data_IF_738985871963
#
_entry.id   IF_738985871963
#
_cell.length_a   1.000
_cell.length_b   1.000
_cell.length_c   1.000
_cell.angle_alpha   90.00
_cell.angle_beta   90.00
_cell.angle_gamma   90.00
#
_symmetry.space_group_name_H-M   'P 1'
#
loop_
_entity.id
_entity.type
_entity.pdbx_description
1 polymer ?
#
# COMPACT_ATOMS: atom_id res chain seq x y z
N UNK A 1 -24.30 1.21 4.31
CA UNK A 1 -25.11 1.06 4.79
C UNK A 1 -24.56 0.85 6.67
N UNK A 2 -24.90 1.52 7.32
CA UNK A 2 -24.54 0.82 8.95
C UNK A 2 -25.41 -0.02 8.98
N UNK A 3 -24.86 -1.00 9.98
CA UNK A 3 -25.03 -2.32 10.79
C UNK A 3 -26.57 -2.11 11.47
N UNK A 4 -26.62 -0.89 11.70
CA UNK A 4 -27.44 -0.74 12.99
C UNK A 4 -28.95 -0.46 12.14
N UNK A 5 -28.77 -0.10 10.94
CA UNK A 5 -30.23 0.02 10.06
C UNK A 5 -30.79 -1.55 9.98
N UNK A 6 -30.32 -2.94 10.09
CA UNK A 6 -31.13 -3.80 9.92
C UNK A 6 -31.85 -4.07 11.51
N UNK A 7 -31.39 -3.43 12.57
CA UNK A 7 -32.35 -3.15 13.85
C UNK A 7 -33.19 -2.13 13.54
N UNK A 8 -33.55 -1.76 12.52
CA UNK A 8 -34.65 -1.11 12.72
C UNK A 8 -36.36 -1.59 12.69
N UNK A 9 -36.77 -1.47 13.85
CA UNK A 9 -38.25 -2.32 13.51
C UNK A 9 -39.34 -2.19 12.28
N UNK A 10 -39.94 -3.01 12.23
CA UNK A 10 -40.98 -2.98 11.24
C UNK A 10 -41.80 -1.93 10.89
N UNK A 11 -42.46 -1.21 12.17
CA UNK A 11 -43.17 -0.17 11.94
C UNK A 11 -42.48 1.62 11.57
N UNK A 12 -40.97 1.11 11.34
CA UNK A 12 -39.86 2.24 10.91
C UNK A 12 -39.52 1.99 9.55
N UNK A 13 -39.24 0.65 8.60
CA UNK A 13 -38.63 -0.21 7.96
C UNK A 13 -38.69 0.73 6.59
N UNK A 14 -40.34 0.69 6.29
CA UNK A 14 -40.77 1.94 5.38
C UNK A 14 -40.68 3.56 5.06
N UNK A 15 -40.21 3.59 6.02
CA UNK A 15 -40.02 5.28 6.48
C UNK A 15 -38.83 6.06 5.85
N UNK A 16 -38.26 5.90 4.91
CA UNK A 16 -37.09 6.48 4.07
C UNK A 16 -36.13 7.90 4.95
N UNK A 17 -36.63 8.52 5.42
CA UNK A 17 -36.25 9.38 6.40
C UNK A 17 -35.66 8.87 7.42
N UNK A 18 -36.52 8.20 8.25
CA UNK A 18 -36.15 7.54 9.45
C UNK A 18 -34.69 6.65 9.39
N UNK A 19 -34.79 5.96 8.01
CA UNK A 19 -33.28 5.23 8.01
C UNK A 19 -32.27 5.95 7.46
N UNK A 20 -32.60 6.80 7.20
CA UNK A 20 -31.67 7.77 6.47
C UNK A 20 -31.00 8.87 7.61
N UNK A 21 -31.48 8.81 8.83
CA UNK A 21 -31.36 9.50 9.98
C UNK A 21 -30.61 8.42 10.99
N UNK A 22 -31.11 7.25 10.95
CA UNK A 22 -30.34 6.34 11.45
C UNK A 22 -29.35 5.95 11.11
N UNK A 23 -28.91 6.05 9.73
CA UNK A 23 -27.71 5.53 8.87
C UNK A 23 -26.98 6.80 8.69
N UNK A 24 -27.22 7.91 8.95
CA UNK A 24 -26.34 9.12 9.06
C UNK A 24 -25.59 9.08 10.51
N UNK A 25 -26.85 8.99 11.61
CA UNK A 25 -25.87 8.67 12.49
C UNK A 25 -25.24 8.26 13.52
N UNK A 26 -25.28 6.70 13.10
CA UNK A 26 -24.65 5.90 13.63
C UNK A 26 -23.21 5.41 12.55
N UNK A 27 -23.33 5.76 11.13
CA UNK A 27 -22.72 5.57 9.96
C UNK A 27 -20.89 5.17 10.47
N UNK A 28 -20.61 6.39 11.11
CA UNK A 28 -19.04 7.48 11.16
C UNK A 28 -18.88 6.01 12.44
N UNK A 29 -19.27 5.72 13.36
CA UNK A 29 -19.37 4.76 14.63
C UNK A 29 -18.99 3.48 13.93
N UNK A 30 -19.54 2.86 13.03
CA UNK A 30 -19.46 1.91 12.38
C UNK A 30 -17.91 1.84 11.09
N UNK A 31 -17.80 2.28 10.71
CA UNK A 31 -17.00 2.84 10.08
C UNK A 31 -15.01 3.34 10.63
N UNK A 32 -15.41 3.95 12.01
CA UNK A 32 -14.58 3.53 12.87
C UNK A 32 -14.07 2.14 13.32
N UNK A 33 -15.30 1.17 13.88
CA UNK A 33 -14.76 0.18 14.02
C UNK A 33 -14.94 -0.59 13.25
N UNK A 34 -14.62 -0.55 11.90
CA UNK A 34 -14.48 -1.79 10.90
C UNK A 34 -13.04 -1.03 10.79
N UNK A 35 -12.20 0.05 10.08
CA UNK A 35 -11.13 0.56 10.81
C UNK A 35 -10.52 0.20 11.66
N UNK A 36 -10.87 -0.18 12.71
CA UNK A 36 -10.17 0.06 13.74
C UNK A 36 -9.92 -2.06 14.11
N UNK A 37 -11.08 -2.38 13.29
CA UNK A 37 -10.57 -3.82 13.56
C UNK A 37 -9.74 -4.52 12.14
N UNK A 38 -9.63 -3.63 11.04
CA UNK A 38 -8.85 -3.94 9.73
C UNK A 38 -7.22 -3.68 10.18
N UNK A 39 -7.35 -2.86 11.44
CA UNK A 39 -6.14 -2.17 11.44
C UNK A 39 -4.70 -3.15 10.89
N UNK A 40 -4.71 -4.52 12.30
CA UNK A 40 -3.72 -5.19 12.41
C UNK A 40 -3.41 -5.78 11.16
N UNK A 41 -4.73 -6.44 10.25
CA UNK A 41 -4.21 -6.68 8.94
C UNK A 41 -3.78 -5.68 7.93
N UNK A 42 -4.14 -4.65 7.95
CA UNK A 42 -3.79 -3.51 7.36
C UNK A 42 -2.33 -3.17 7.12
N UNK A 43 -1.85 -4.01 8.47
CA UNK A 43 -0.64 -3.71 8.71
C UNK A 43 0.74 -5.27 8.71
N UNK A 44 -0.27 -6.27 8.33
CA UNK A 44 0.32 -7.85 7.66
C UNK A 44 1.77 -7.46 7.07
N UNK A 45 2.91 -7.67 7.31
CA UNK A 45 3.82 -7.59 6.19
C UNK A 45 3.55 -8.95 4.73
N UNK A 46 3.13 -9.98 4.88
CA UNK A 46 2.18 -10.50 3.82
C UNK A 46 1.10 -10.06 2.88
N UNK A 47 0.44 -9.17 3.20
CA UNK A 47 -0.70 -8.43 2.67
C UNK A 47 -0.56 -6.69 2.71
N UNK A 48 -0.29 -6.05 3.27
CA UNK A 48 0.14 -4.59 3.69
C UNK A 48 0.66 -4.50 2.23
N UNK A 49 0.10 -3.31 1.72
CA UNK A 49 0.62 -2.30 0.69
C UNK A 49 0.26 -0.95 0.79
N UNK A 50 0.67 -0.03 -0.44
CA UNK A 50 1.17 1.17 -0.17
C UNK A 50 1.70 1.48 0.80
N UNK A 51 1.19 2.71 1.44
CA UNK A 51 1.72 3.30 2.79
C UNK A 51 1.71 2.62 3.99
N UNK A 52 1.08 1.63 4.46
CA UNK A 52 0.95 0.76 5.41
C UNK A 52 2.36 -0.48 5.16
N UNK A 53 2.32 -0.72 3.64
CA UNK A 53 3.95 -1.04 3.82
C UNK A 53 5.05 -0.94 3.40
N UNK A 54 5.51 0.84 3.61
CA UNK A 54 6.01 1.75 3.57
C UNK A 54 6.59 1.67 5.46
N UNK A 55 5.63 2.32 5.91
CA UNK A 55 5.80 2.33 7.25
C UNK A 55 6.31 1.04 7.84
N UNK A 56 5.79 -0.11 7.42
CA UNK A 56 6.41 -1.06 8.20
C UNK A 56 8.04 -1.46 7.42
N UNK A 57 8.34 -1.05 6.08
CA UNK A 57 9.16 -1.31 5.49
C UNK A 57 10.09 -0.39 6.31
N UNK A 58 10.16 1.04 7.09
CA UNK A 58 10.62 2.00 7.75
C UNK A 58 11.02 1.18 9.17
N UNK A 59 9.99 0.34 10.18
CA UNK A 59 10.43 -0.07 10.86
C UNK A 59 11.60 -1.21 10.70
N UNK A 60 11.61 -2.29 9.92
CA UNK A 60 12.30 -3.15 9.46
C UNK A 60 13.74 -2.53 9.08
N UNK A 61 13.73 -1.38 8.60
CA UNK A 61 15.16 -1.26 8.04
C UNK A 61 15.14 -1.65 6.42
N UNK A 62 13.92 -1.82 5.85
CA UNK A 62 14.19 -1.93 4.06
C UNK A 62 13.39 -1.16 3.10
N UNK A 63 14.28 -0.04 2.82
CA UNK A 63 13.56 0.46 1.54
C UNK A 63 12.79 -0.02 0.71
N UNK A 64 11.75 0.25 -0.13
CA UNK A 64 11.30 0.00 -1.95
C UNK A 64 12.27 -0.19 -2.25
N UNK A 65 13.33 0.66 -2.33
CA UNK A 65 14.64 0.94 -3.04
C UNK A 65 15.14 -0.19 -3.16
N UNK A 66 15.84 -1.19 -3.79
CA UNK A 66 16.59 -2.28 -4.50
C UNK A 66 17.62 -1.75 -4.61
N UNK A 67 18.83 -1.53 -4.13
CA UNK A 67 20.29 -1.54 -4.92
C UNK A 67 20.61 -2.60 -5.29
N UNK A 68 20.73 -3.11 -6.41
CA UNK A 68 21.27 -4.24 -7.09
C UNK A 68 22.18 -3.62 -8.09
N UNK A 69 23.46 -3.59 -7.99
CA UNK A 69 24.35 -3.73 -8.88
C UNK A 69 24.22 -3.59 -10.17
N UNK A 70 23.97 -2.77 -11.59
CA UNK A 70 23.85 -2.82 -12.83
C UNK A 70 25.13 -3.76 -13.15
N UNK A 71 25.12 -4.86 -13.35
CA UNK A 71 26.34 -5.56 -13.67
C UNK A 71 26.42 -6.15 -15.10
N UNK A 72 27.17 -5.69 -16.02
CA UNK A 72 27.57 -6.20 -17.47
C UNK A 72 27.16 -5.49 -18.02
N UNK A 73 26.78 -3.98 -18.03
CA UNK A 73 26.63 -3.25 -18.79
C UNK A 73 27.52 -1.82 -19.30
N UNK A 74 28.76 -1.29 -18.24
CA UNK A 74 29.68 -0.55 -18.44
C UNK A 74 30.85 -1.17 -18.91
N UNK A 75 31.54 -0.64 -19.82
CA UNK A 75 32.92 -1.00 -20.06
C UNK A 75 33.77 -1.23 -19.05
N UNK A 76 34.02 -2.84 -19.57
CA UNK A 76 34.97 -3.43 -18.62
C UNK A 76 36.19 -3.80 -19.64
N UNK A 77 37.16 -4.28 -19.08
CA UNK A 77 38.50 -4.74 -20.03
C UNK A 77 37.64 -6.90 -20.14
N UNK A 78 38.34 -7.15 -20.69
CA UNK A 78 37.89 -8.81 -20.62
C UNK A 78 37.11 -9.14 -20.62
N UNK A 79 36.22 -8.27 -20.99
CA UNK A 79 34.28 -8.55 -21.08
C UNK A 79 33.67 -8.76 -22.19
N UNK A 80 33.17 -9.85 -23.18
CA UNK A 80 32.86 -10.12 -24.10
C UNK A 80 31.69 -9.09 -24.02
N UNK A 81 31.39 -8.68 -24.99
CA UNK A 81 30.74 -7.16 -25.48
C UNK A 81 30.78 -5.96 -24.44
N UNK A 82 31.38 -5.91 -23.70
CA UNK A 82 31.82 -4.64 -23.23
C UNK A 82 32.99 -3.94 -23.82
N UNK A 83 33.91 -4.14 -24.32
CA UNK A 83 35.12 -3.69 -24.74
C UNK A 83 34.79 -2.35 -25.48
N UNK A 84 36.20 -1.97 -26.50
CA UNK A 84 36.37 -0.75 -26.61
C UNK A 84 35.08 -0.52 -28.09
N UNK A 85 34.57 0.50 -28.20
CA UNK A 85 33.15 0.77 -29.08
C UNK A 85 32.03 -0.44 -28.60
N UNK A 86 32.24 -1.00 -27.69
CA UNK A 86 31.03 -2.02 -27.28
C UNK A 86 30.30 -1.50 -26.07
N UNK A 87 30.75 -0.97 -25.40
CA UNK A 87 30.38 -0.97 -23.74
C UNK A 87 30.69 0.55 -23.39
N UNK A 88 29.48 0.91 -22.30
CA UNK A 88 29.07 2.41 -22.15
C UNK A 88 30.11 3.00 -20.82
N UNK A 89 30.61 4.23 -21.15
CA UNK A 89 31.65 4.45 -19.70
C UNK A 89 30.24 5.00 -18.63
N UNK A 90 30.83 4.60 -17.35
CA UNK A 90 30.27 4.90 -16.54
C UNK A 90 30.54 6.41 -15.41
N UNK A 91 29.23 7.02 -16.06
CA UNK A 91 28.96 8.31 -15.31
C UNK A 91 28.78 8.49 -13.84
N UNK A 92 29.33 10.18 -13.70
CA UNK A 92 28.91 10.22 -12.20
C UNK A 92 27.45 10.17 -12.07
N UNK A 93 26.99 10.14 -12.12
CA UNK A 93 25.34 9.71 -11.99
C UNK A 93 24.96 8.28 -12.47
N UNK A 94 25.49 7.60 -12.92
CA UNK A 94 25.52 6.09 -12.80
C UNK A 94 25.73 5.61 -11.82
N UNK A 95 24.72 4.27 -11.58
CA UNK A 95 24.74 3.55 -10.11
C UNK A 95 25.84 2.60 -10.48
N UNK A 96 26.34 2.83 -9.11
CA UNK A 96 27.55 1.41 -8.96
C UNK A 96 27.16 -0.28 -8.96
#
# INVERSE_FOLDING_TARGET
MSKYTDLITNYHAGKPKFVAHVDLSTRALTDTSETLNALLAAFDIDTAVGTQLDILGEWIGRSRIVSQPISGIYFSFDTDGLGWDQGVWQGPYDPD
#
